data_IF_834744412848
#
_entry.id   IF_834744412848
#
_cell.length_a   1.000
_cell.length_b   1.000
_cell.length_c   1.000
_cell.angle_alpha   90.00
_cell.angle_beta   90.00
_cell.angle_gamma   90.00
#
_symmetry.space_group_name_H-M   'P 1'
#
loop_
_entity.id
_entity.type
_entity.pdbx_description
1 polymer ?
#
# COMPACT_ATOMS: atom_id res chain seq x y z
N UNK A 1 -6.31 2.97 34.09
CA UNK A 1 -6.03 4.19 33.10
C UNK A 1 -4.95 4.52 33.25
N UNK A 2 -4.15 4.73 33.78
CA UNK A 2 -2.85 4.96 34.58
C UNK A 2 -1.63 3.45 34.50
N UNK A 3 -2.07 2.73 35.15
CA UNK A 3 -1.68 1.45 35.58
C UNK A 3 -1.37 0.60 33.98
N UNK A 4 -2.51 0.89 33.09
CA UNK A 4 -2.30 0.11 31.88
C UNK A 4 -1.23 1.32 30.89
N UNK A 5 -1.25 2.44 31.12
CA UNK A 5 -0.32 3.17 30.55
C UNK A 5 1.42 2.66 31.00
N UNK A 6 1.78 2.70 32.25
CA UNK A 6 2.81 2.34 32.58
C UNK A 6 3.16 1.07 32.41
N UNK A 7 2.54 0.07 32.27
CA UNK A 7 2.86 -1.37 31.68
C UNK A 7 3.26 -1.40 30.56
N UNK A 8 2.37 -1.00 29.73
CA UNK A 8 2.47 -1.05 28.24
C UNK A 8 3.88 -0.03 27.92
N UNK A 9 4.33 1.09 28.57
CA UNK A 9 5.45 1.54 28.61
C UNK A 9 7.03 0.83 28.86
N UNK A 10 6.53 -0.37 29.93
CA UNK A 10 7.53 -1.39 30.34
C UNK A 10 7.91 -2.41 29.12
N UNK A 11 6.95 -2.16 28.94
CA UNK A 11 7.14 -3.94 28.08
C UNK A 11 8.10 -3.26 26.74
N UNK A 12 7.17 -2.00 25.95
CA UNK A 12 8.09 -1.52 25.14
C UNK A 12 9.35 -1.53 25.39
N UNK A 13 9.64 -0.69 26.62
CA UNK A 13 11.00 -0.57 27.00
C UNK A 13 12.47 -2.35 26.85
N UNK A 14 11.70 -2.87 27.44
CA UNK A 14 12.10 -4.71 27.17
C UNK A 14 12.64 -5.09 26.16
N UNK A 15 11.24 -4.57 25.42
CA UNK A 15 11.61 -5.00 24.15
C UNK A 15 12.54 -4.45 22.74
N UNK A 16 12.70 -3.16 23.28
CA UNK A 16 13.44 -2.34 23.02
C UNK A 16 14.94 -2.82 23.41
N UNK A 17 15.22 -2.58 24.39
CA UNK A 17 16.41 -3.61 25.09
C UNK A 17 16.80 -4.33 24.45
N UNK A 18 16.28 -5.92 24.33
CA UNK A 18 16.08 -7.19 24.13
C UNK A 18 16.76 -6.92 22.56
N UNK A 19 15.89 -5.85 21.97
CA UNK A 19 15.96 -5.67 20.49
C UNK A 19 17.38 -5.58 19.97
N UNK A 20 18.01 -4.17 20.63
CA UNK A 20 19.44 -3.60 21.32
C UNK A 20 20.19 -4.84 21.46
N UNK A 21 20.11 -5.45 22.46
CA UNK A 21 20.90 -6.57 22.35
C UNK A 21 21.38 -7.73 21.40
N UNK A 22 19.99 -8.03 20.98
CA UNK A 22 20.09 -9.15 19.72
C UNK A 22 20.60 -8.28 18.30
N UNK A 23 21.05 -6.81 18.24
CA UNK A 23 21.49 -6.29 17.49
C UNK A 23 22.98 -6.30 17.50
N UNK A 24 23.51 -6.05 18.81
CA UNK A 24 24.97 -6.44 18.94
C UNK A 24 25.28 -7.48 19.41
N UNK A 25 24.33 -8.53 19.18
CA UNK A 25 24.93 -9.93 19.36
C UNK A 25 25.15 -10.46 18.20
N UNK A 26 24.23 -9.80 16.90
CA UNK A 26 23.93 -9.99 15.48
C UNK A 26 24.40 -8.91 15.18
N UNK A 27 25.30 -8.40 15.15
CA UNK A 27 25.80 -7.31 13.86
C UNK A 27 26.13 -7.76 12.79
N UNK A 28 26.76 -8.71 12.09
CA UNK A 28 26.79 -8.59 10.81
C UNK A 28 25.42 -9.17 10.09
N UNK A 29 24.74 -10.11 10.61
CA UNK A 29 23.33 -10.40 10.17
C UNK A 29 22.36 -8.84 10.11
N UNK A 30 22.51 -8.24 11.28
CA UNK A 30 21.35 -6.88 11.37
C UNK A 30 22.08 -6.07 10.53
N UNK A 31 23.12 -5.74 10.11
CA UNK A 31 23.66 -4.72 9.12
C UNK A 31 23.57 -5.30 7.86
N UNK A 32 23.64 -6.76 7.54
CA UNK A 32 22.49 -7.29 6.14
C UNK A 32 21.85 -6.72 5.78
N UNK A 33 21.17 -7.42 6.74
CA UNK A 33 18.97 -6.99 6.71
C UNK A 33 19.08 -5.57 6.60
N UNK A 34 19.84 -4.28 7.16
CA UNK A 34 19.51 -3.37 6.92
C UNK A 34 20.10 -3.23 5.27
N UNK A 35 21.08 -3.15 5.03
CA UNK A 35 21.78 -3.16 3.27
C UNK A 35 20.81 -3.55 2.98
N UNK A 36 20.03 -4.72 2.79
CA UNK A 36 19.04 -5.50 1.91
C UNK A 36 17.85 -3.93 1.93
N UNK A 37 17.58 -3.78 3.16
CA UNK A 37 16.09 -3.21 3.07
C UNK A 37 16.39 -1.60 2.81
N UNK A 38 17.53 -1.20 2.84
CA UNK A 38 18.28 0.23 2.16
C UNK A 38 18.18 0.00 0.59
N UNK A 39 18.81 -1.13 0.03
CA UNK A 39 18.91 -1.61 -1.46
C UNK A 39 17.17 -1.57 -2.10
N UNK A 40 16.53 -2.46 -1.44
CA UNK A 40 15.32 -2.68 -1.81
C UNK A 40 14.50 -1.75 -1.81
N UNK A 41 14.19 -0.38 -0.58
CA UNK A 41 14.03 1.40 -0.93
C UNK A 41 14.71 2.26 -2.54
N UNK A 42 16.24 2.10 -2.08
CA UNK A 42 17.10 2.82 -3.68
C UNK A 42 16.49 2.45 -4.37
N UNK A 43 16.25 0.83 -4.97
CA UNK A 43 16.20 0.24 -6.50
C UNK A 43 15.08 0.25 -6.77
N UNK A 44 13.62 0.13 -5.72
CA UNK A 44 11.75 0.18 -6.30
C UNK A 44 11.63 0.52 -5.71
N UNK A 45 11.22 1.42 -4.29
CA UNK A 45 10.36 2.32 -4.09
C UNK A 45 10.81 3.69 -3.78
N UNK A 46 11.91 4.20 -4.22
CA UNK A 46 12.48 5.37 -4.55
C UNK A 46 12.34 6.03 -5.44
N UNK A 47 12.41 5.33 -7.03
CA UNK A 47 12.43 6.00 -8.27
C UNK A 47 10.84 5.52 -8.58
N UNK A 48 10.04 4.73 -8.18
CA UNK A 48 8.73 4.55 -8.10
C UNK A 48 8.25 6.26 -7.27
N UNK A 49 8.21 6.42 -6.41
CA UNK A 49 7.58 7.42 -5.12
C UNK A 49 7.95 8.75 -5.08
N UNK A 50 9.15 9.29 -5.49
CA UNK A 50 9.95 10.13 -5.34
C UNK A 50 9.35 11.67 -6.74
N UNK A 51 9.02 11.15 -8.25
CA UNK A 51 8.45 12.03 -9.00
C UNK A 51 7.15 11.87 -8.89
N UNK A 52 6.27 11.09 -8.25
CA UNK A 52 5.07 11.24 -7.92
C UNK A 52 4.31 12.05 -7.36
N UNK A 53 5.34 11.79 -5.93
CA UNK A 53 5.19 12.94 -4.94
C UNK A 53 5.57 14.59 -4.93
N UNK A 54 6.59 14.51 -5.54
CA UNK A 54 6.91 15.91 -6.63
C UNK A 54 5.41 16.89 -7.26
N UNK A 55 5.06 15.68 -8.03
CA UNK A 55 3.86 15.98 -8.64
C UNK A 55 2.90 16.21 -7.81
N UNK A 56 2.06 15.33 -7.25
CA UNK A 56 1.05 15.37 -6.69
C UNK A 56 1.48 16.79 -5.55
N UNK A 57 2.61 16.46 -5.04
CA UNK A 57 2.72 18.00 -3.76
C UNK A 57 2.69 19.24 -4.62
N UNK A 58 3.32 19.27 -5.90
CA UNK A 58 3.06 20.58 -6.40
C UNK A 58 1.77 20.90 -7.02
N UNK A 59 0.91 20.02 -7.32
CA UNK A 59 -0.62 19.90 -8.36
C UNK A 59 -1.49 20.37 -6.90
N UNK A 60 -1.13 20.10 -5.83
CA UNK A 60 -1.83 20.53 -4.43
C UNK A 60 -1.70 22.04 -4.26
N UNK A 61 -0.01 22.38 -3.79
CA UNK A 61 0.51 23.39 -3.97
C UNK A 61 -0.17 24.13 -5.03
N UNK A 62 -0.09 24.28 -6.18
CA UNK A 62 -0.58 25.24 -7.31
C UNK A 62 -2.41 25.23 -7.29
N UNK A 63 -2.80 24.55 -6.63
CA UNK A 63 -4.79 24.47 -6.10
C UNK A 63 -5.31 23.47 -7.79
N UNK A 64 -4.18 23.03 -7.93
CA UNK A 64 -4.81 22.21 -9.56
C UNK A 64 -5.47 21.08 -8.73
N UNK A 65 -5.89 20.62 -7.88
CA UNK A 65 -6.35 19.28 -7.31
C UNK A 65 -6.91 20.02 -6.41
N UNK A 66 -8.35 19.91 -6.10
CA UNK A 66 -9.57 19.78 -5.13
C UNK A 66 -9.56 18.27 -4.63
N UNK A 67 -9.11 18.23 -3.20
CA UNK A 67 -8.81 16.72 -2.45
C UNK A 67 -10.59 16.41 -2.40
N UNK A 68 -11.09 17.90 -2.04
CA UNK A 68 -12.62 17.73 -1.85
C UNK A 68 -13.72 17.08 -3.06
N UNK A 69 -12.51 16.62 -3.62
CA UNK A 69 -13.75 15.83 -4.75
C UNK A 69 -13.31 13.95 -4.22
N UNK A 70 -14.03 13.52 -4.24
CA UNK A 70 -13.70 11.74 -3.83
C UNK A 70 -12.77 11.25 -4.95
N UNK A 71 -13.40 11.39 -6.16
CA UNK A 71 -12.50 10.70 -7.33
C UNK A 71 -11.24 10.75 -7.24
N UNK A 72 -11.38 12.23 -7.16
CA UNK A 72 -9.37 12.76 -6.97
C UNK A 72 -8.58 12.25 -6.23
N UNK A 73 -9.20 12.61 -4.87
CA UNK A 73 -8.95 12.00 -3.63
C UNK A 73 -8.33 10.07 -3.89
N UNK A 74 -9.33 9.12 -4.47
CA UNK A 74 -9.26 7.76 -4.59
C UNK A 74 -7.86 7.89 -5.29
N UNK A 75 -8.47 8.35 -7.19
CA UNK A 75 -6.93 8.26 -8.22
C UNK A 75 -5.62 8.69 -7.34
N UNK A 76 -6.03 9.72 -6.87
CA UNK A 76 -4.29 10.17 -6.56
C UNK A 76 -3.71 9.41 -5.65
N UNK A 77 -4.70 8.61 -4.58
CA UNK A 77 -4.48 7.53 -3.58
C UNK A 77 -3.96 6.42 -4.01
N UNK A 78 -4.54 5.99 -5.24
CA UNK A 78 -4.28 4.84 -5.77
C UNK A 78 -3.31 4.65 -6.74
N UNK A 79 -2.44 6.05 -7.53
CA UNK A 79 -1.35 6.32 -8.13
C UNK A 79 0.13 6.34 -7.39
N UNK A 80 -0.24 7.32 -6.41
CA UNK A 80 0.72 7.34 -5.22
C UNK A 80 1.21 6.21 -4.48
N UNK A 81 -0.14 5.33 -4.06
CA UNK A 81 0.31 4.49 -3.25
C UNK A 81 0.53 4.30 -1.66
N UNK A 82 1.01 3.52 -0.71
CA UNK A 82 0.94 3.90 0.10
C UNK A 82 2.58 4.58 0.71
N UNK A 83 2.91 4.99 1.77
CA UNK A 83 1.63 6.13 2.38
C UNK A 83 0.82 7.31 1.81
N UNK A 84 1.11 7.20 0.67
CA UNK A 84 0.64 8.65 0.37
C UNK A 84 -1.16 8.80 0.55
N UNK A 85 -1.85 7.71 0.34
CA UNK A 85 -3.17 7.68 0.48
C UNK A 85 -3.52 8.22 2.21
N UNK A 86 -2.96 8.01 3.25
CA UNK A 86 -2.67 8.64 4.17
C UNK A 86 -2.63 10.23 4.56
N UNK A 87 -1.33 10.39 3.74
CA UNK A 87 -0.79 11.71 4.00
C UNK A 87 -1.97 12.66 3.04
N UNK A 88 -2.86 12.18 1.78
CA UNK A 88 -3.53 12.62 1.23
C UNK A 88 -4.85 12.98 2.26
N UNK A 89 -5.58 11.97 2.78
CA UNK A 89 -6.18 12.04 4.44
C UNK A 89 -5.87 13.09 4.89
N UNK A 90 -4.39 12.94 5.20
CA UNK A 90 -4.35 13.73 6.53
C UNK A 90 -4.40 15.54 6.13
N UNK A 91 -4.12 15.81 4.83
CA UNK A 91 -4.54 16.74 3.91
C UNK A 91 -5.84 17.34 3.85
N UNK A 92 -7.05 16.29 4.10
CA UNK A 92 -8.00 16.73 3.34
C UNK A 92 -8.50 16.92 5.06
N UNK A 93 -8.57 16.46 6.03
CA UNK A 93 -9.43 15.80 7.08
C UNK A 93 -8.67 17.45 8.11
N UNK A 94 -7.09 17.51 8.44
CA UNK A 94 -6.39 18.27 9.15
C UNK A 94 -6.21 17.47 10.55
N UNK A 95 -6.29 17.96 11.65
CA UNK A 95 -6.40 17.79 12.99
C UNK A 95 -8.02 17.76 13.03
N UNK A 96 -8.81 17.33 12.32
CA UNK A 96 -10.13 16.67 13.10
C UNK A 96 -10.29 15.90 14.07
N UNK A 97 -11.25 16.61 15.15
CA UNK A 97 -11.58 15.08 15.99
C UNK A 97 -12.24 13.97 15.73
N UNK A 98 -12.55 13.96 14.26
CA UNK A 98 -13.43 12.80 13.81
C UNK A 98 -12.21 11.75 13.19
N UNK A 99 -13.47 10.67 13.70
CA UNK A 99 -12.25 9.46 13.52
C UNK A 99 -12.47 8.80 11.83
N UNK A 100 -11.47 9.20 11.59
CA UNK A 100 -11.09 9.13 9.30
C UNK A 100 -10.09 7.48 9.40
N UNK A 101 -9.86 7.43 10.41
CA UNK A 101 -8.63 5.63 10.19
C UNK A 101 -9.73 4.88 9.12
N UNK A 102 -10.86 3.99 8.58
CA UNK A 102 -11.49 3.73 7.49
C UNK A 102 -11.11 3.84 6.38
N UNK A 103 -11.34 5.98 6.66
CA UNK A 103 -11.30 6.50 5.31
C UNK A 103 -9.31 6.37 4.93
N UNK A 104 -8.23 6.28 5.52
CA UNK A 104 -7.33 6.45 5.39
C UNK A 104 -6.97 5.07 5.19
N UNK A 105 -7.36 3.74 5.72
CA UNK A 105 -7.63 2.11 5.25
C UNK A 105 -7.70 2.17 4.01
N UNK A 106 -8.35 2.71 3.82
CA UNK A 106 -9.03 2.34 2.51
C UNK A 106 -8.16 2.73 1.43
N UNK A 107 -7.91 4.04 1.47
CA UNK A 107 -6.84 4.59 0.24
C UNK A 107 -4.90 3.95 0.29
N UNK A 108 -5.05 3.54 1.16
CA UNK A 108 -3.39 3.14 1.55
C UNK A 108 -3.72 1.38 1.25
N UNK A 109 -2.40 1.52 -0.42
CA UNK A 109 -2.47 0.19 -0.83
C UNK A 109 -1.34 0.39 -1.42
N UNK A 110 -0.71 -0.25 -2.14
CA UNK A 110 0.61 -0.22 -3.12
C UNK A 110 0.56 0.12 -3.96
N UNK A 111 1.66 0.96 -4.14
CA UNK A 111 1.60 1.66 -5.97
C UNK A 111 1.07 0.91 -7.08
N UNK A 112 0.39 1.06 -8.17
CA UNK A 112 0.45 0.24 -9.44
C UNK A 112 1.98 -0.03 -10.11
N UNK A 113 3.00 0.78 -10.05
CA UNK A 113 4.05 1.39 -10.53
C UNK A 113 4.86 0.19 -9.98
N UNK A 114 4.71 0.10 -8.22
CA UNK A 114 5.55 -1.20 -7.29
C UNK A 114 4.81 -2.46 -7.86
N UNK A 115 3.66 -2.59 -7.73
CA UNK A 115 3.08 -3.65 -8.43
C UNK A 115 3.51 -4.64 -9.63
N UNK A 116 3.55 -3.31 -10.99
CA UNK A 116 4.08 -3.79 -12.27
C UNK A 116 5.36 -4.02 -12.81
N UNK A 117 6.17 -3.15 -12.01
CA UNK A 117 7.39 -3.12 -12.18
C UNK A 117 8.14 -3.78 -10.92
N UNK A 118 8.21 -3.82 -9.82
CA UNK A 118 9.21 -4.18 -8.94
C UNK A 118 8.34 -5.87 -8.55
N UNK A 119 7.63 -5.98 -8.30
CA UNK A 119 6.83 -7.17 -8.35
C UNK A 119 6.49 -7.99 -9.21
N UNK A 120 5.88 -7.66 -10.25
CA UNK A 120 5.55 -9.10 -11.56
C UNK A 120 6.31 -8.73 -12.06
N UNK A 121 7.34 -8.03 -12.71
CA UNK A 121 8.44 -7.69 -13.74
C UNK A 121 9.39 -8.43 -13.33
N UNK A 122 10.11 -7.71 -12.02
CA UNK A 122 11.62 -8.16 -11.62
C UNK A 122 11.84 -9.47 -10.99
N UNK A 123 10.48 -9.39 -9.30
CA UNK A 123 10.75 -10.62 -8.50
C UNK A 123 9.67 -11.77 -8.93
N UNK A 124 8.33 -11.46 -9.95
CA UNK A 124 7.88 -12.80 -9.78
C UNK A 124 8.42 -13.19 -11.14
N UNK A 125 8.93 -12.14 -12.23
CA UNK A 125 8.98 -12.78 -13.62
C UNK A 125 8.16 -13.04 -14.19
N UNK A 126 6.99 -12.46 -13.88
CA UNK A 126 5.58 -12.77 -14.90
C UNK A 126 4.45 -11.39 -14.92
N UNK A 127 5.07 -10.76 -15.74
CA UNK A 127 4.47 -9.35 -16.05
C UNK A 127 2.93 -9.24 -16.18
N UNK A 128 2.32 -10.71 -17.00
CA UNK A 128 0.90 -10.79 -16.63
C UNK A 128 0.29 -10.76 -15.55
N UNK A 129 1.22 -11.28 -14.48
CA UNK A 129 0.47 -11.54 -12.62
C UNK A 129 -0.13 -10.05 -12.67
N UNK A 130 0.85 -8.98 -12.93
CA UNK A 130 0.16 -7.46 -12.58
C UNK A 130 -1.52 -6.90 -12.86
N UNK A 131 -1.76 -7.88 -13.92
CA UNK A 131 -3.23 -7.66 -14.32
C UNK A 131 -4.88 -7.76 -13.18
N UNK A 132 -4.31 -9.19 -12.99
CA UNK A 132 -5.06 -9.39 -11.72
C UNK A 132 -4.57 -8.75 -10.53
N UNK A 133 -3.90 -8.75 -10.22
CA UNK A 133 -2.95 -7.66 -8.35
C UNK A 133 -4.02 -6.44 -8.81
N UNK A 134 -3.59 -5.49 -9.87
CA UNK A 134 -4.13 -4.18 -9.33
C UNK A 134 -5.53 -3.44 -10.16
N UNK A 135 -6.19 -4.86 -10.69
CA UNK A 135 -7.67 -4.97 -11.42
C UNK A 135 -8.25 -5.44 -9.48
N UNK A 136 -7.63 -6.80 -9.34
CA UNK A 136 -8.62 -6.76 -7.86
C UNK A 136 -7.92 -5.85 -6.57
N UNK A 137 -7.03 -5.27 -6.58
CA UNK A 137 -6.92 -4.20 -5.71
C UNK A 137 -7.13 -2.84 -5.61
N UNK A 138 -7.49 -2.21 -7.00
CA UNK A 138 -8.42 -1.70 -7.41
C UNK A 138 -9.79 -1.61 -6.98
N UNK A 139 -10.44 -2.37 -7.40
CA UNK A 139 -11.94 -3.33 -7.20
C UNK A 139 -11.90 -3.16 -5.47
N UNK A 140 -11.34 -4.05 -4.76
CA UNK A 140 -11.14 -3.51 -3.41
C UNK A 140 -11.08 -2.84 -2.60
N UNK A 141 -10.07 -1.57 -3.46
CA UNK A 141 -9.89 -0.35 -2.43
C UNK A 141 -11.47 0.28 -3.11
N UNK A 142 -12.10 0.39 -4.10
CA UNK A 142 -13.00 1.00 -4.41
C UNK A 142 -13.98 0.44 -3.83
N UNK A 143 -15.04 -0.83 -3.41
CA UNK A 143 -15.65 -0.75 -2.45
C UNK A 143 -15.45 -0.48 -1.07
N UNK A 144 -14.16 -0.63 -0.94
CA UNK A 144 -13.73 -0.18 0.66
C UNK A 144 -13.87 1.81 1.00
N UNK A 145 -13.88 2.12 0.11
CA UNK A 145 -13.71 3.64 0.16
C UNK A 145 -15.10 4.08 -0.28
N UNK A 146 -16.40 3.67 -1.07
CA UNK A 146 -17.52 3.76 -0.89
C UNK A 146 -18.25 3.69 0.50
N UNK A 147 -17.41 2.60 1.68
CA UNK A 147 -18.02 2.18 2.80
C UNK A 147 -17.42 3.23 4.09
N UNK A 148 -16.28 3.68 3.21
CA UNK A 148 -15.89 4.56 3.80
C UNK A 148 -16.17 6.05 3.96
N UNK A 149 -16.76 6.45 2.31
CA UNK A 149 -17.36 7.63 2.43
C UNK A 149 -18.65 7.94 2.98
N UNK A 150 -19.34 6.65 3.26
CA UNK A 150 -20.82 6.56 4.32
C UNK A 150 -20.51 7.11 5.63
N UNK A 151 -19.27 6.48 5.99
CA UNK A 151 -19.08 6.21 7.56
C UNK A 151 -18.18 7.58 7.79
N UNK A 152 -17.25 8.33 7.06
CA UNK A 152 -17.07 9.65 7.48
C UNK A 152 -17.08 10.40 6.21
N UNK A 153 -18.24 11.16 5.88
CA UNK A 153 -18.54 12.32 5.24
C UNK A 153 -17.67 13.28 4.54
N UNK A 154 -17.00 13.66 3.60
CA UNK A 154 -16.26 14.28 2.99
C UNK A 154 -16.10 16.01 3.63
N UNK A 155 -15.36 16.49 4.37
CA UNK A 155 -15.72 18.44 4.84
C UNK A 155 -16.24 18.68 2.98
N UNK A 156 -17.35 19.62 3.45
CA UNK A 156 -18.07 20.36 2.28
C UNK A 156 -17.65 21.41 1.73
N UNK A 157 -16.71 21.78 2.35
CA UNK A 157 -15.19 22.98 1.43
C UNK A 157 -14.09 22.80 1.67
N UNK A 158 -12.99 22.46 0.67
CA UNK A 158 -12.39 22.28 0.73
C UNK A 158 -11.56 23.15 -0.67
N UNK A 159 -11.30 24.45 -0.02
CA UNK A 159 -10.97 25.52 -0.94
C UNK A 159 -9.81 25.16 -1.24
N UNK A 160 -9.31 24.67 -2.78
CA UNK A 160 -7.87 24.46 -3.01
C UNK A 160 -7.44 25.50 -2.60
N UNK A 161 -6.43 25.59 -1.76
CA UNK A 161 -5.51 26.94 -1.35
C UNK A 161 -4.21 27.02 -2.53
N UNK A 162 -4.56 27.61 -3.10
CA UNK A 162 -3.23 28.07 -3.91
C UNK A 162 -2.44 28.87 -3.29
N UNK A 163 -1.19 28.28 -2.58
CA UNK A 163 -0.02 28.92 -1.95
C UNK A 163 0.53 29.81 -3.36
N UNK A 164 0.36 31.03 -2.31
CA UNK A 164 0.92 32.45 -3.64
C UNK A 164 2.59 32.44 -3.26
N UNK A 165 3.05 31.61 -4.47
CA UNK A 165 4.36 31.76 -4.47
C UNK A 165 4.57 31.27 -5.51
N UNK A 166 5.92 31.79 -6.21
CA UNK A 166 6.57 31.83 -7.71
C UNK A 166 6.40 30.26 -7.78
N UNK A 167 6.02 29.63 -8.92
CA UNK A 167 5.90 27.90 -9.48
C UNK A 167 6.94 27.51 -9.25
N UNK A 168 7.92 28.22 -9.07
CA UNK A 168 10.02 27.68 -8.60
C UNK A 168 9.85 27.64 -7.21
N UNK A 169 9.81 28.06 -6.06
CA UNK A 169 9.81 27.62 -4.87
C UNK A 169 8.60 26.59 -4.50
N UNK A 170 7.48 26.75 -4.98
CA UNK A 170 6.77 25.82 -4.77
C UNK A 170 7.25 24.24 -5.17
N UNK A 171 7.69 24.27 -6.31
CA UNK A 171 8.60 22.78 -6.73
C UNK A 171 9.51 22.38 -6.60
N UNK A 172 10.36 23.32 -5.54
CA UNK A 172 11.41 23.10 -4.86
C UNK A 172 11.05 22.77 -3.36
N UNK A 173 9.93 23.50 -2.54
CA UNK A 173 9.00 23.20 -1.84
C UNK A 173 8.79 21.46 -1.90
N UNK A 174 8.06 21.20 -2.71
CA UNK A 174 7.19 19.81 -3.25
C UNK A 174 8.21 18.40 -3.37
N UNK A 175 9.67 19.22 -3.78
CA UNK A 175 11.21 17.97 -4.18
C UNK A 175 11.53 17.75 -2.52
N UNK A 176 11.53 19.22 -1.71
CA UNK A 176 12.09 18.78 -0.14
C UNK A 176 10.83 18.22 0.37
N UNK A 177 9.48 18.30 0.50
CA UNK A 177 8.45 17.87 1.39
C UNK A 177 8.70 15.86 0.44
N UNK A 178 8.75 16.11 -0.55
CA UNK A 178 8.82 14.49 -0.88
C UNK A 178 9.82 13.83 -0.44
N UNK A 179 11.35 14.56 -0.52
CA UNK A 179 12.61 13.39 0.07
C UNK A 179 12.26 13.19 1.07
N UNK A 180 12.08 14.44 2.24
CA UNK A 180 11.79 14.39 3.87
C UNK A 180 10.56 13.07 3.93
N UNK A 181 9.52 12.67 3.24
CA UNK A 181 8.82 11.43 3.40
C UNK A 181 9.29 10.51 2.75
N UNK A 182 10.51 10.26 1.98
CA UNK A 182 10.87 9.19 1.08
C UNK A 182 12.25 8.46 2.34
N UNK A 183 12.99 9.74 3.20
CA UNK A 183 13.74 9.20 4.10
C UNK A 183 12.99 8.48 5.38
N UNK A 184 11.99 8.90 5.25
CA UNK A 184 10.81 8.19 6.89
C UNK A 184 10.71 6.90 6.30
N UNK A 185 10.08 6.62 5.03
CA UNK A 185 10.10 5.79 4.59
C UNK A 185 10.70 4.53 4.63
N UNK A 186 12.35 4.89 4.20
CA UNK A 186 13.64 4.44 4.25
C UNK A 186 13.76 4.11 5.27
N UNK A 187 13.96 5.17 6.62
CA UNK A 187 14.01 4.43 7.97
C UNK A 187 13.21 3.51 8.53
N UNK A 188 11.93 3.11 8.02
CA UNK A 188 10.84 2.09 8.35
C UNK A 188 11.35 0.59 7.43
N UNK A 189 11.69 0.67 6.23
CA UNK A 189 11.59 -0.54 5.59
C UNK A 189 12.98 -0.80 6.01
N UNK A 190 14.19 0.06 6.22
CA UNK A 190 15.31 -0.57 6.96
C UNK A 190 14.89 -0.96 8.50
N UNK A 191 13.98 -0.76 9.24
CA UNK A 191 14.13 -1.13 11.16
C UNK A 191 12.70 -1.96 10.45
N UNK A 192 12.37 -2.65 9.41
CA UNK A 192 11.52 -3.68 9.75
C UNK A 192 12.57 -5.08 8.56
N UNK A 193 12.80 -4.66 7.95
CA UNK A 193 13.98 -5.54 7.74
C UNK A 193 15.08 -6.21 8.45
N UNK A 194 15.19 -5.24 9.37
CA UNK A 194 16.37 -5.64 10.37
C UNK A 194 15.40 -6.79 11.62
N UNK A 195 14.46 -5.96 11.83
CA UNK A 195 13.26 -7.01 12.73
C UNK A 195 12.86 -8.00 12.55
N UNK A 196 13.16 -8.57 10.98
CA UNK A 196 12.30 -9.85 10.45
C UNK A 196 13.53 -10.57 10.37
N UNK A 197 14.36 -10.12 9.80
CA UNK A 197 15.95 -11.35 10.27
C UNK A 197 16.08 -11.33 11.59
N UNK A 198 16.20 -10.68 12.18
CA UNK A 198 16.15 -11.12 13.95
C UNK A 198 15.19 -12.24 14.62
N UNK A 199 13.83 -11.63 14.11
CA UNK A 199 12.74 -12.93 14.42
C UNK A 199 13.11 -14.60 13.50
N UNK A 200 13.76 -14.39 12.51
CA UNK A 200 13.85 -15.41 11.51
C UNK A 200 15.05 -16.18 12.23
N UNK A 201 16.35 -15.50 12.60
CA UNK A 201 17.65 -16.26 13.49
C UNK A 201 17.12 -16.84 14.35
N UNK A 202 16.56 -15.98 15.37
CA UNK A 202 16.04 -16.48 16.62
C UNK A 202 15.05 -16.97 16.54
N UNK A 203 14.50 -17.74 15.66
CA UNK A 203 13.50 -19.01 15.21
C UNK A 203 12.17 -18.16 15.92
N UNK A 204 11.98 -16.98 16.38
CA UNK A 204 10.69 -16.53 16.98
C UNK A 204 9.67 -16.33 15.61
N UNK A 205 10.41 -16.21 14.59
CA UNK A 205 9.50 -16.26 13.19
C UNK A 205 8.44 -17.68 13.19
N UNK A 206 9.02 -19.02 13.18
CA UNK A 206 8.32 -19.79 13.18
C UNK A 206 7.49 -19.50 14.56
N UNK A 207 8.12 -19.79 15.38
CA UNK A 207 6.88 -19.82 16.73
C UNK A 207 5.53 -18.87 16.63
N UNK A 208 5.52 -17.67 15.63
CA UNK A 208 5.06 -16.82 15.77
C UNK A 208 3.89 -17.12 14.17
N UNK A 209 4.58 -17.77 13.03
CA UNK A 209 4.21 -18.66 12.14
C UNK A 209 2.97 -19.96 12.78
N UNK A 210 3.57 -20.63 13.50
CA UNK A 210 2.72 -21.43 13.73
C UNK A 210 1.46 -22.04 14.16
N UNK A 211 0.53 -20.99 14.76
CA UNK A 211 -0.89 -21.33 14.58
C UNK A 211 -1.17 -21.17 13.00
N UNK A 212 -0.71 -20.16 12.20
CA UNK A 212 -1.19 -19.89 11.07
C UNK A 212 -0.79 -20.89 9.91
N UNK A 213 0.53 -21.54 10.32
CA UNK A 213 0.64 -23.23 9.69
C UNK A 213 -0.27 -24.04 9.94
N UNK A 214 -0.21 -24.38 11.10
CA UNK A 214 -1.55 -25.53 11.60
C UNK A 214 -2.77 -25.07 10.95
N UNK A 215 -3.40 -23.59 10.64
CA UNK A 215 -4.37 -23.55 9.78
C UNK A 215 -4.42 -23.91 8.27
N UNK A 216 -3.37 -23.24 7.88
CA UNK A 216 -3.17 -23.69 6.44
C UNK A 216 -2.62 -25.21 6.10
N UNK A 217 -2.14 -25.83 6.61
CA UNK A 217 -2.16 -27.48 6.73
C UNK A 217 -3.47 -28.40 7.17
N UNK A 218 -4.44 -27.67 7.97
CA UNK A 218 -5.64 -28.21 7.86
C UNK A 218 -6.81 -27.54 6.52
N UNK A 219 -6.44 -27.21 5.48
CA UNK A 219 -7.01 -26.50 4.52
C UNK A 219 -6.03 -26.99 3.15
N UNK A 220 -5.35 -27.94 3.59
CA UNK A 220 -4.48 -28.74 2.66
C UNK A 220 -3.50 -27.33 1.73
N UNK A 221 -3.12 -26.56 2.21
CA UNK A 221 -2.18 -25.41 1.83
C UNK A 221 -0.77 -25.72 2.26
N UNK A 222 0.30 -25.10 1.31
CA UNK A 222 1.98 -25.37 1.97
C UNK A 222 2.17 -24.68 3.02
N UNK A 223 2.42 -25.35 3.86
CA UNK A 223 2.85 -24.89 5.52
C UNK A 223 3.59 -23.95 5.57
N UNK A 224 4.74 -23.98 4.42
CA UNK A 224 5.85 -22.30 4.62
C UNK A 224 5.29 -21.32 4.52
N UNK A 225 4.06 -21.08 3.41
CA UNK A 225 3.04 -20.14 3.30
C UNK A 225 2.68 -19.09 4.86
N UNK A 226 2.88 -19.72 5.47
CA UNK A 226 2.60 -19.11 6.91
C UNK A 226 3.90 -18.30 7.64
N UNK A 227 5.25 -18.50 7.30
CA UNK A 227 6.08 -17.72 7.67
C UNK A 227 6.03 -16.49 6.46
N UNK A 228 6.35 -16.74 5.42
CA UNK A 228 5.81 -15.70 3.93
C UNK A 228 4.74 -14.50 3.97
N UNK A 229 3.53 -15.19 4.59
CA UNK A 229 2.24 -14.51 5.52
C UNK A 229 2.69 -13.55 6.07
N UNK A 230 3.21 -14.04 7.43
CA UNK A 230 4.08 -13.14 8.67
C UNK A 230 4.72 -12.36 8.28
N UNK A 231 5.74 -12.32 7.18
CA UNK A 231 6.54 -11.52 6.76
C UNK A 231 6.08 -10.31 5.99
N UNK A 232 5.32 -10.63 5.45
CA UNK A 232 4.47 -9.83 4.24
C UNK A 232 3.68 -9.18 5.16
N UNK A 233 2.85 -9.48 6.26
CA UNK A 233 2.41 -9.03 7.24
C UNK A 233 2.85 -7.60 8.04
N UNK A 234 4.13 -7.84 8.35
CA UNK A 234 5.00 -7.07 8.45
C UNK A 234 5.01 -6.06 7.95
N UNK A 235 6.23 -6.12 6.81
CA UNK A 235 6.60 -5.38 5.82
C UNK A 235 6.45 -5.80 4.48
N UNK A 236 5.48 -5.23 3.37
CA UNK A 236 5.12 -5.80 1.93
C UNK A 236 6.13 -6.17 1.29
N UNK A 237 7.22 -5.36 1.23
CA UNK A 237 7.80 -5.89 -0.08
C UNK A 237 8.58 -6.51 -0.08
N UNK A 238 9.45 -6.62 1.54
CA UNK A 238 10.34 -7.81 1.68
C UNK A 238 9.44 -8.99 1.70
N UNK A 239 8.04 -9.27 1.65
CA UNK A 239 7.27 -9.87 1.77
C UNK A 239 6.56 -10.23 0.43
N UNK A 240 7.00 -9.26 -0.78
CA UNK A 240 6.67 -9.25 -1.89
C UNK A 240 7.51 -10.25 -2.62
N UNK A 241 9.17 -10.54 -1.93
CA UNK A 241 10.41 -11.18 -2.54
C UNK A 241 10.04 -12.48 -2.25
N UNK A 242 10.01 -12.56 -1.05
CA UNK A 242 9.66 -14.02 -0.51
C UNK A 242 8.28 -14.41 -1.25
N UNK A 243 6.99 -13.93 -1.45
CA UNK A 243 6.04 -14.45 -2.47
C UNK A 243 6.87 -15.45 -3.71
N UNK A 244 7.71 -14.26 -4.23
CA UNK A 244 8.18 -14.38 -5.56
C UNK A 244 9.28 -15.84 -5.28
N UNK A 245 10.09 -16.15 -4.40
CA UNK A 245 10.87 -17.33 -3.97
C UNK A 245 10.17 -18.20 -3.49
N UNK A 246 9.19 -18.16 -3.11
CA UNK A 246 7.97 -19.43 -2.19
C UNK A 246 7.57 -20.33 -3.60
N UNK A 247 7.61 -21.55 -3.25
CA UNK A 247 7.29 -22.43 -4.07
C UNK A 247 5.49 -22.49 -3.97
N UNK A 248 4.94 -21.44 -4.61
CA UNK A 248 3.63 -21.98 -4.86
C UNK A 248 3.42 -21.46 -6.26
N UNK A 249 2.47 -21.82 -6.59
CA UNK A 249 1.86 -21.91 -7.85
C UNK A 249 1.67 -20.48 -8.53
N UNK A 250 1.75 -19.99 -9.71
CA UNK A 250 1.30 -18.51 -10.21
C UNK A 250 0.62 -18.02 -9.43
N UNK A 251 -0.96 -18.73 -9.69
CA UNK A 251 -2.07 -17.85 -9.14
C UNK A 251 -2.11 -17.76 -7.47
N UNK A 252 -1.42 -18.82 -6.61
CA UNK A 252 -1.57 -18.68 -5.48
C UNK A 252 -0.49 -17.78 -5.20
N UNK A 253 0.76 -17.62 -5.73
CA UNK A 253 1.76 -16.17 -5.36
C UNK A 253 0.67 -14.82 -6.39
N UNK A 254 0.01 -14.57 -7.10
CA UNK A 254 -0.39 -13.83 -7.51
C UNK A 254 -1.61 -13.52 -6.56
N UNK A 255 -2.38 -13.96 -6.00
CA UNK A 255 -3.63 -13.74 -4.84
C UNK A 255 -2.86 -13.75 -3.62
N UNK A 256 -1.80 -13.94 -2.86
CA UNK A 256 -1.33 -13.54 -2.12
C UNK A 256 -0.47 -12.73 -1.93
N UNK A 257 0.05 -11.79 -3.48
CA UNK A 257 0.49 -10.90 -3.67
C UNK A 257 -0.57 -9.79 -3.49
N UNK A 258 -1.61 -9.74 -3.61
CA UNK A 258 -3.03 -9.29 -4.08
C UNK A 258 -3.22 -9.06 -2.50
N UNK A 259 -3.79 -9.75 -1.23
CA UNK A 259 -3.97 -9.61 0.04
C UNK A 259 -2.78 -8.86 0.24
N UNK A 260 -1.29 -9.12 0.15
CA UNK A 260 -0.50 -8.07 0.61
C UNK A 260 -0.03 -6.75 0.39
N UNK A 261 -0.42 -6.49 -0.79
CA UNK A 261 -0.52 -5.13 -1.28
C UNK A 261 -0.99 -4.68 -0.86
N UNK A 262 -2.75 -5.15 -1.06
CA UNK A 262 -3.48 -4.46 -0.15
C UNK A 262 -3.72 -4.17 1.21
N UNK A 263 -3.29 -4.91 2.03
CA UNK A 263 -3.03 -5.22 3.43
C UNK A 263 -2.00 -4.17 3.88
N UNK A 264 -1.18 -4.14 3.07
CA UNK A 264 0.14 -3.04 3.28
C UNK A 264 1.06 -3.69 4.57
N UNK A 265 0.68 -4.61 5.34
CA UNK A 265 1.45 -4.55 6.68
C UNK A 265 1.65 -3.76 7.65
N UNK A 266 2.46 -3.91 8.83
CA UNK A 266 2.15 -3.32 9.95
C UNK A 266 3.28 -1.45 9.37
N UNK A 267 4.65 -2.26 8.71
CA UNK A 267 5.03 -1.13 8.36
C UNK A 267 4.43 -0.06 7.34
N UNK A 268 3.45 0.10 7.33
CA UNK A 268 2.43 0.87 5.98
C UNK A 268 1.90 1.51 7.23
N UNK A 269 1.24 0.43 8.11
CA UNK A 269 0.72 1.35 9.11
C UNK A 269 1.19 2.31 9.59
N UNK A 270 2.50 1.87 10.50
CA UNK A 270 3.44 2.99 11.00
C UNK A 270 3.81 4.09 10.34
N UNK A 271 3.98 3.98 8.89
CA UNK A 271 4.48 5.12 8.18
C UNK A 271 3.17 6.05 7.96
N UNK A 272 1.84 5.15 7.87
CA UNK A 272 0.44 6.43 7.96
C UNK A 272 0.16 6.82 9.39
N UNK A 273 0.48 6.30 10.66
CA UNK A 273 0.81 7.59 11.77
C UNK A 273 1.58 8.35 12.15
N UNK A 274 2.91 8.54 11.05
CA UNK A 274 3.50 9.83 11.07
C UNK A 274 2.17 11.14 9.99
N UNK A 275 1.58 10.16 9.61
CA UNK A 275 0.35 11.86 8.89
C UNK A 275 -0.86 12.21 9.60
N UNK A 276 -1.33 10.44 10.50
CA UNK A 276 -2.49 10.71 11.41
C UNK A 276 -3.07 9.93 12.66
N UNK A 277 -3.47 10.50 13.21
CA UNK A 277 -4.03 9.26 14.25
C UNK A 277 -4.91 8.50 13.63
N UNK A 278 -4.43 7.05 14.23
CA UNK A 278 -5.38 6.01 13.37
C UNK A 278 -5.44 5.11 14.53
N UNK A 279 -6.62 4.90 14.66
CA UNK A 279 -7.10 3.19 15.33
C UNK A 279 -6.48 2.25 15.22
N UNK A 280 -6.01 1.45 15.29
CA UNK A 280 -4.99 0.37 15.13
C UNK A 280 -6.00 -0.68 14.87
N UNK A 281 -6.47 -1.23 15.53
CA UNK A 281 -8.10 -1.90 16.06
C UNK A 281 -8.60 -2.10 14.36
N UNK A 282 -9.29 -1.08 13.63
CA UNK A 282 -10.12 -0.42 13.46
C UNK A 282 -9.34 -0.61 11.50
N UNK A 283 -7.88 0.33 11.92
CA UNK A 283 -7.19 0.08 10.71
C UNK A 283 -6.42 -1.67 10.17
N UNK A 284 -6.08 -2.15 10.94
CA UNK A 284 -6.12 -3.51 10.74
C UNK A 284 -7.34 -4.54 9.96
N UNK A 285 -8.67 -4.40 10.88
CA UNK A 285 -9.96 -4.88 10.65
C UNK A 285 -10.35 -4.42 9.13
N UNK A 286 -10.06 -3.16 8.93
CA UNK A 286 -10.31 -2.94 7.55
C UNK A 286 -9.60 -3.47 6.69
N UNK A 287 -8.38 -3.13 6.79
CA UNK A 287 -6.97 -3.97 5.74
C UNK A 287 -7.53 -4.77 5.54
N UNK A 288 -7.11 -5.87 6.40
CA UNK A 288 -7.56 -7.36 6.98
C UNK A 288 -8.54 -7.61 5.75
N UNK A 289 -9.65 -7.23 5.74
CA UNK A 289 -11.35 -7.10 5.10
C UNK A 289 -10.93 -6.53 3.44
N UNK A 290 -10.15 -5.88 3.46
CA UNK A 290 -9.65 -5.39 2.30
C UNK A 290 -8.80 -6.28 1.50
N UNK A 291 -7.79 -6.61 2.20
CA UNK A 291 -6.45 -7.42 1.59
C UNK A 291 -7.39 -9.15 0.90
N UNK A 292 -8.07 -9.34 1.69
CA UNK A 292 -8.88 -10.68 1.84
C UNK A 292 -9.88 -10.70 0.82
N UNK A 293 -10.56 -9.32 0.31
CA UNK A 293 -11.50 -9.06 -1.02
C UNK A 293 -10.55 -9.16 -2.49
N UNK A 294 -9.43 -8.59 -2.13
CA UNK A 294 -8.33 -8.46 -3.13
C UNK A 294 -8.17 -9.90 -3.51
N UNK A 295 -7.58 -10.88 -2.75
CA UNK A 295 -6.64 -12.13 -2.93
C UNK A 295 -7.84 -12.89 -3.62
N UNK A 296 -9.21 -12.93 -2.91
CA UNK A 296 -10.25 -13.10 -3.35
C UNK A 296 -10.29 -12.86 -5.27
N UNK A 297 -10.37 -11.69 -5.60
CA UNK A 297 -10.72 -10.83 -6.96
C UNK A 297 -9.63 -11.74 -7.45
N UNK A 298 -8.11 -11.21 -7.29
CA UNK A 298 -7.14 -11.67 -7.96
C UNK A 298 -7.08 -12.89 -8.33
N UNK A 299 -7.36 -14.09 -7.70
CA UNK A 299 -7.53 -15.66 -7.56
C UNK A 299 -8.48 -15.89 -8.73
N UNK A 300 -9.64 -15.00 -8.87
CA UNK A 300 -10.79 -15.69 -9.76
C UNK A 300 -10.53 -14.74 -10.73
N UNK A 301 -9.55 -14.08 -11.52
CA UNK A 301 -9.47 -12.98 -12.50
C UNK A 301 -7.88 -13.50 -12.68
N UNK A 302 -7.12 -14.37 -12.36
CA UNK A 302 -5.96 -15.08 -12.77
C UNK A 302 -6.38 -16.46 -13.83
N UNK A 303 -7.02 -16.91 -13.82
CA UNK A 303 -7.59 -17.60 -15.33
C UNK A 303 -7.61 -16.54 -16.75
N UNK A 304 -8.53 -15.64 -16.46
CA UNK A 304 -8.51 -14.59 -17.39
C UNK A 304 -7.59 -13.93 -18.07
N UNK A 305 -6.58 -13.75 -16.59
CA UNK A 305 -5.70 -12.46 -17.49
C UNK A 305 -4.46 -13.27 -17.69
N UNK A 306 -3.93 -14.77 -16.96
CA UNK A 306 -2.58 -15.50 -17.25
C UNK A 306 -2.50 -16.71 -17.88
N UNK A 307 -3.62 -16.95 -19.27
CA UNK A 307 -3.65 -17.98 -19.68
C UNK A 307 -2.69 -18.16 -20.80
N UNK A 308 -2.11 -19.81 -20.09
CA UNK A 308 -0.58 -19.86 -20.61
C UNK A 308 0.69 -19.10 -20.36
N UNK A 309 0.37 -18.76 -19.23
CA UNK A 309 1.70 -18.23 -18.40
C UNK A 309 2.65 -19.13 -17.83
N UNK A 310 3.31 -19.57 -17.93
CA UNK A 310 4.00 -20.89 -17.23
C UNK A 310 4.95 -20.05 -16.61
N UNK A 311 5.62 -20.49 -15.14
CA UNK A 311 6.57 -19.78 -14.72
C UNK A 311 7.73 -20.02 -15.45
N UNK A 312 8.09 -18.86 -15.93
CA UNK A 312 9.67 -18.76 -16.29
C UNK A 312 10.51 -19.23 -15.78
N UNK A 313 11.33 -20.23 -15.60
CA UNK A 313 12.46 -21.04 -14.92
C UNK A 313 13.55 -21.12 -16.68
N UNK A 314 13.10 -20.78 -17.30
CA UNK A 314 14.10 -20.37 -18.71
C UNK A 314 14.45 -19.17 -18.84
N UNK A 315 15.63 -18.96 -19.62
CA UNK A 315 16.90 -17.88 -19.91
C UNK A 315 16.33 -16.93 -20.58
N UNK A 316 16.71 -15.99 -20.29
CA UNK A 316 15.62 -14.56 -21.24
C UNK A 316 16.14 -14.18 -22.73
N UNK A 317 15.16 -14.55 -23.35
CA UNK A 317 15.19 -13.99 -24.41
C UNK A 317 14.78 -12.45 -24.12
N UNK A 318 15.54 -11.57 -23.91
CA UNK A 318 15.42 -10.46 -23.60
C UNK A 318 14.43 -9.08 -24.58
N UNK A 319 14.79 -9.08 -25.53
CA UNK A 319 13.61 -8.42 -26.40
C UNK A 319 12.97 -8.29 -26.52
N UNK A 320 12.68 -9.27 -27.22
CA UNK A 320 10.82 -9.10 -27.49
C UNK A 320 9.73 -9.20 -26.40
N UNK A 321 10.41 -9.35 -25.52
CA UNK A 321 9.23 -8.99 -23.90
C UNK A 321 9.20 -7.66 -23.92
N UNK A 322 10.23 -6.79 -24.45
CA UNK A 322 10.23 -5.37 -23.99
C UNK A 322 9.15 -4.71 -24.92
N UNK A 323 7.96 -4.72 -26.14
CA UNK A 323 7.55 -4.18 -26.77
C UNK A 323 5.97 -4.68 -26.46
N UNK A 324 5.75 -6.03 -25.62
CA UNK A 324 4.72 -6.99 -25.41
C UNK A 324 4.52 -6.48 -23.93
N UNK A 325 4.97 -5.77 -23.14
CA UNK A 325 5.46 -5.56 -21.59
C UNK A 325 4.74 -3.89 -21.42
N UNK A 326 4.91 -3.57 -22.78
CA UNK A 326 4.68 -1.70 -22.97
C UNK A 326 2.98 -1.85 -23.36
N UNK A 327 2.98 -2.70 -24.04
CA UNK A 327 1.43 -2.72 -24.28
C UNK A 327 0.55 -3.20 -23.15
N UNK A 328 1.02 -4.05 -22.83
CA UNK A 328 0.02 -4.82 -21.11
C UNK A 328 0.16 -3.56 -20.34
N UNK A 329 1.08 -3.10 -19.99
CA UNK A 329 1.52 -1.43 -19.17
C UNK A 329 0.28 -0.73 -19.63
N UNK A 330 0.37 -0.28 -20.90
CA UNK A 330 -0.29 0.39 -21.58
C UNK A 330 -2.00 0.26 -21.28
N UNK A 331 -2.08 -0.64 -21.60
CA UNK A 331 -3.99 -1.15 -21.90
C UNK A 331 -4.17 -1.57 -20.13
N UNK A 332 -3.09 -2.26 -19.16
CA UNK A 332 -3.55 -1.80 -17.78
C UNK A 332 -3.55 -0.40 -17.37
N UNK A 333 -2.79 0.49 -17.33
CA UNK A 333 -2.88 2.12 -17.68
C UNK A 333 -4.67 2.76 -18.39
N UNK A 334 -4.68 2.09 -18.92
CA UNK A 334 -5.94 2.79 -20.05
C UNK A 334 -6.87 1.69 -19.38
N UNK A 335 -7.08 0.60 -18.83
CA UNK A 335 -7.98 0.33 -18.10
C UNK A 335 -8.62 0.50 -17.24
N UNK A 336 -7.31 0.74 -16.18
CA UNK A 336 -7.53 1.62 -14.60
C UNK A 336 -8.00 2.94 -15.15
N UNK A 337 -7.27 3.80 -16.04
CA UNK A 337 -8.03 5.16 -16.05
C UNK A 337 -9.25 5.17 -16.41
N UNK A 338 -9.99 4.02 -17.44
CA UNK A 338 -11.24 3.87 -17.94
C UNK A 338 -11.92 4.15 -16.47
N UNK A 339 -11.49 2.84 -15.81
CA UNK A 339 -12.40 2.21 -14.39
C UNK A 339 -12.50 3.70 -13.33
N UNK A 340 -11.68 4.48 -13.46
CA UNK A 340 -11.17 5.86 -12.77
C UNK A 340 -12.13 6.74 -13.12
N UNK A 341 -12.02 6.92 -14.21
CA UNK A 341 -12.53 7.44 -15.24
C UNK A 341 -14.64 7.58 -14.88
N UNK A 342 -14.79 5.85 -14.98
CA UNK A 342 -16.47 5.62 -14.43
C UNK A 342 -16.80 5.88 -13.20
N UNK A 343 -15.97 5.79 -12.48
CA UNK A 343 -16.10 5.98 -11.10
C UNK A 343 -15.80 7.42 -10.90
N UNK A 344 -15.19 8.27 -11.14
CA UNK A 344 -15.67 9.84 -11.40
C UNK A 344 -16.82 10.71 -12.26
N UNK A 345 -17.22 9.92 -13.21
CA UNK A 345 -18.61 10.35 -13.99
C UNK A 345 -19.73 9.72 -12.76
N UNK A 346 -19.81 8.37 -12.19
CA UNK A 346 -20.59 8.15 -10.98
C UNK A 346 -20.44 8.63 -9.79
N UNK A 347 -19.53 8.94 -9.85
CA UNK A 347 -19.64 10.12 -8.27
C UNK A 347 -20.01 12.13 -8.52
N UNK A 348 -19.39 12.32 -9.57
CA UNK A 348 -19.65 13.65 -10.39
C UNK A 348 -21.88 13.96 -10.65
N UNK A 349 -21.65 12.18 -11.32
CA UNK A 349 -23.61 12.62 -11.29
C UNK A 349 -24.26 12.60 -10.07
N UNK A 350 -23.73 11.79 -9.02
CA UNK A 350 -24.31 11.70 -7.85
C UNK A 350 -24.22 12.78 -6.93
N UNK A 351 -23.30 13.72 -7.15
CA UNK A 351 -23.14 14.81 -6.05
C UNK A 351 -23.85 15.90 -6.95
N UNK A 352 -23.91 15.83 -8.26
CA UNK A 352 -25.40 16.87 -8.98
C UNK A 352 -26.63 16.42 -8.83
N UNK A 353 -27.24 14.82 -8.43
CA UNK A 353 -28.05 14.78 -7.84
C UNK A 353 -28.78 15.08 -6.68
N UNK A 354 -27.80 15.11 -5.48
CA UNK A 354 -27.35 16.06 -4.27
C UNK A 354 -27.79 16.78 -4.12
N UNK A 355 -27.17 17.94 -5.35
CA UNK A 355 -27.37 19.34 -5.20
C UNK A 355 -28.52 19.84 -5.73
N UNK A 356 -28.68 19.18 -6.82
CA UNK A 356 -30.40 19.15 -7.24
C UNK A 356 -31.39 19.05 -6.61
N UNK A 357 -31.39 18.08 -5.27
CA UNK A 357 -32.21 17.73 -4.22
C UNK A 357 -32.39 18.82 -3.28
N UNK A 358 -31.11 19.01 -2.89
CA UNK A 358 -31.08 20.49 -2.00
C UNK A 358 -31.75 21.55 -2.83
N UNK A 359 -31.33 21.69 -3.65
CA UNK A 359 -31.93 23.07 -4.07
C UNK A 359 -33.21 23.16 -4.50
N UNK A 360 -33.76 21.86 -4.59
CA UNK A 360 -35.64 21.93 -4.42
C UNK A 360 -36.14 21.28 -3.23
N UNK A 361 -35.04 21.47 -2.45
CA UNK A 361 -36.15 21.80 -0.78
C UNK A 361 -36.05 23.22 -0.45
N UNK A 362 -35.52 24.30 -0.83
CA UNK A 362 -35.18 25.72 -0.58
C UNK A 362 -36.31 26.30 -1.41
N UNK A 363 -36.85 25.48 -2.25
CA UNK A 363 -38.29 26.40 -3.09
C UNK A 363 -39.59 25.86 -2.32
N UNK A 364 -39.87 24.95 -1.90
CA UNK A 364 -41.03 24.55 -1.24
C UNK A 364 -40.98 25.14 0.54
#
# INVERSE_FOLDING_TARGET
MLIHYSMSRKIVFSLCVLLCGALIALNGEAAEAARSGFALWQNSVMPALLPFFVCTGLMRKLGLISLGNPAALMALSFISGAPGGARLCAGLYGDSAQDNTVMAASLNALSPMFITGAFASSMLRCPQAAIPIVSAQLIAMLVFFIVALKATPMPAHIEAREEKANAGVLFAASVTEAAASLISICGMIVFFSVLMRMLEITGLLSIIAWPLKQLILLLNGPGHAAEVMICAAVEAATGASRIADAALSLREATALAAFVFSFGGLCIMAQSMIFMRIDIKKYLLCKLAQGMLAALIAYLLFPLCCNGAQSVTAEPEIMETLGQNSLSALAILACSMAAMGAVMLICAAKARLERLKNAGIERD
#
